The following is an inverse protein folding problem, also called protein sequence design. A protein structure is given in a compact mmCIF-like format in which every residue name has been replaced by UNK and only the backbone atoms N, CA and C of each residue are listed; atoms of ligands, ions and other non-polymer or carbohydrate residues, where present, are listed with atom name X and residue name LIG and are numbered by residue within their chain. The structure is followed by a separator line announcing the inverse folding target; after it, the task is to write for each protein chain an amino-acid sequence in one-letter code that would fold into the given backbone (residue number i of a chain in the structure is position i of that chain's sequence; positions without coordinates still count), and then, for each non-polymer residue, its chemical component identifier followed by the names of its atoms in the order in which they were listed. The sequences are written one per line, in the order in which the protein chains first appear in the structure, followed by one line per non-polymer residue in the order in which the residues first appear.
data_IF_544544446909
#
_entry.id   IF_544544446909
#
_cell.length_a   1.000
_cell.length_b   1.000
_cell.length_c   1.000
_cell.angle_alpha   90.00
_cell.angle_beta   90.00
_cell.angle_gamma   90.00
#
_symmetry.space_group_name_H-M   'P 1'
#
loop_
_entity.id
_entity.type
_entity.pdbx_description
1 polymer ?
#
# COMPACT_ATOMS: atom_id res chain seq x y z
N UNK A 1 1.57 34.73 -43.70
CA UNK A 1 3.20 34.50 -43.13
C UNK A 1 3.74 34.31 -41.75
N UNK A 2 4.44 33.37 -41.80
CA UNK A 2 4.96 32.26 -40.70
C UNK A 2 5.73 32.54 -39.81
N UNK A 3 5.77 31.85 -38.70
CA UNK A 3 7.07 31.27 -37.62
C UNK A 3 6.62 32.00 -36.26
N UNK A 4 6.59 31.41 -35.20
CA UNK A 4 7.26 30.34 -34.20
C UNK A 4 8.06 31.22 -33.82
N UNK A 5 7.93 31.32 -32.34
CA UNK A 5 8.68 30.12 -31.90
C UNK A 5 8.24 29.39 -29.72
N UNK A 6 8.39 28.18 -30.07
CA UNK A 6 8.50 27.55 -28.46
C UNK A 6 9.35 27.49 -27.46
N UNK A 7 9.07 28.07 -26.96
CA UNK A 7 10.49 27.67 -25.73
C UNK A 7 9.84 26.81 -24.12
N UNK A 8 9.53 26.02 -24.44
CA UNK A 8 9.16 24.65 -23.03
C UNK A 8 10.63 24.58 -21.82
N UNK A 9 10.68 24.99 -20.81
CA UNK A 9 11.78 24.66 -20.56
C UNK A 9 11.30 22.99 -19.82
N UNK A 10 12.55 22.56 -20.44
CA UNK A 10 12.35 21.08 -19.74
C UNK A 10 13.36 20.96 -18.97
N UNK A 11 12.80 19.81 -17.63
CA UNK A 11 13.63 19.49 -16.55
C UNK A 11 13.66 18.15 -16.80
N UNK A 12 14.99 17.96 -16.99
CA UNK A 12 15.42 16.37 -17.43
C UNK A 12 16.15 15.98 -16.07
N UNK A 13 15.45 15.58 -15.01
CA UNK A 13 15.77 14.29 -14.07
C UNK A 13 16.43 13.30 -14.87
N UNK A 14 17.86 12.75 -14.14
CA UNK A 14 18.84 12.04 -15.56
C UNK A 14 18.05 10.69 -14.82
N UNK A 15 16.88 10.11 -14.81
CA UNK A 15 16.35 9.14 -13.92
C UNK A 15 15.23 8.63 -15.04
N UNK A 16 15.33 8.72 -16.16
CA UNK A 16 14.04 8.60 -17.03
C UNK A 16 14.52 7.78 -18.07
N UNK A 17 14.48 6.22 -16.88
CA UNK A 17 14.77 5.24 -18.30
C UNK A 17 13.48 4.31 -18.66
N UNK A 18 13.12 4.82 -19.63
CA UNK A 18 11.99 4.01 -20.03
C UNK A 18 10.65 4.52 -19.93
N UNK A 19 9.71 4.75 -21.10
CA UNK A 19 8.90 5.64 -21.33
C UNK A 19 7.95 6.85 -21.28
N UNK A 20 9.01 7.57 -22.81
CA UNK A 20 8.58 8.67 -23.04
C UNK A 20 7.28 7.98 -24.06
N UNK A 21 5.96 8.34 -24.12
CA UNK A 21 5.23 8.16 -25.11
C UNK A 21 4.15 8.57 -24.44
N UNK A 22 3.63 8.08 -23.23
CA UNK A 22 2.16 8.09 -22.95
C UNK A 22 1.24 9.04 -22.68
N UNK A 23 2.31 10.52 -22.31
CA UNK A 23 0.95 11.30 -22.79
C UNK A 23 0.27 12.27 -23.07
N UNK A 24 0.02 12.03 -24.81
CA UNK A 24 -0.69 12.59 -25.50
C UNK A 24 -1.72 11.93 -26.69
N UNK A 25 -1.72 10.26 -25.59
CA UNK A 25 -2.71 9.00 -26.05
C UNK A 25 -4.07 8.97 -25.46
N UNK A 26 -3.92 10.46 -24.30
CA UNK A 26 -5.43 9.97 -23.85
C UNK A 26 -6.51 11.32 -24.09
N UNK A 27 -6.81 12.10 -24.96
CA UNK A 27 -7.22 13.42 -24.97
C UNK A 27 -8.29 13.24 -26.09
N UNK A 28 -7.96 11.85 -26.86
CA UNK A 28 -8.86 11.68 -27.61
C UNK A 28 -10.11 10.80 -27.83
N UNK A 29 -10.20 10.22 -26.31
CA UNK A 29 -11.27 9.09 -26.03
C UNK A 29 -11.71 9.67 -24.52
N UNK A 30 -12.75 10.49 -25.01
CA UNK A 30 -13.66 10.95 -23.55
C UNK A 30 -14.54 9.87 -22.82
N UNK A 31 -13.93 9.29 -21.29
CA UNK A 31 -14.94 8.68 -21.03
C UNK A 31 -16.13 8.10 -21.30
N UNK A 32 -17.10 7.24 -21.61
CA UNK A 32 -18.35 6.77 -21.47
C UNK A 32 -19.01 6.98 -20.79
N UNK A 33 -20.41 8.11 -20.91
CA UNK A 33 -21.23 8.63 -20.09
C UNK A 33 -21.36 7.83 -19.30
N UNK A 34 -21.85 8.57 -17.77
CA UNK A 34 -21.61 7.88 -16.34
C UNK A 34 -20.84 8.16 -15.34
N UNK A 35 -19.43 8.69 -15.65
CA UNK A 35 -18.68 8.80 -15.13
C UNK A 35 -18.89 9.35 -13.47
N UNK A 36 -17.97 9.15 -12.37
CA UNK A 36 -17.65 9.34 -11.26
C UNK A 36 -16.60 9.80 -10.90
N UNK A 37 -15.88 10.88 -10.63
CA UNK A 37 -14.30 11.42 -10.61
C UNK A 37 -14.20 10.60 -9.33
N UNK A 38 -14.92 10.24 -8.19
CA UNK A 38 -14.40 9.64 -7.07
C UNK A 38 -14.12 7.96 -6.55
N UNK A 39 -14.78 7.69 -7.78
CA UNK A 39 -14.80 5.95 -7.89
C UNK A 39 -13.91 5.58 -9.24
N UNK A 40 -13.29 6.28 -9.85
CA UNK A 40 -12.33 5.96 -11.13
C UNK A 40 -10.85 5.89 -10.71
N UNK A 41 -10.56 4.75 -10.93
CA UNK A 41 -9.12 4.82 -10.96
C UNK A 41 -8.22 4.78 -12.52
N UNK A 42 -7.49 6.04 -12.50
CA UNK A 42 -7.01 6.22 -14.03
C UNK A 42 -5.18 5.47 -13.26
N UNK A 43 -5.04 4.57 -14.28
CA UNK A 43 -3.61 3.90 -14.31
C UNK A 43 -2.26 4.22 -14.06
N UNK A 44 -2.45 5.85 -14.80
CA UNK A 44 -1.53 6.55 -15.04
C UNK A 44 -1.58 7.64 -14.27
N UNK A 45 -2.42 8.32 -13.11
CA UNK A 45 -2.83 9.02 -12.36
C UNK A 45 -1.53 9.10 -11.43
N UNK A 46 -1.21 7.87 -10.66
CA UNK A 46 -0.40 7.15 -9.56
C UNK A 46 1.04 7.70 -9.74
N UNK A 47 1.28 9.18 -9.68
CA UNK A 47 2.23 9.47 -9.47
C UNK A 47 3.09 9.52 -8.60
N UNK A 48 2.56 9.24 -7.65
CA UNK A 48 2.77 9.57 -6.12
C UNK A 48 2.38 8.55 -5.31
N UNK A 49 3.75 7.98 -4.79
CA UNK A 49 3.68 6.61 -3.98
C UNK A 49 2.87 6.65 -3.27
N UNK A 50 2.03 8.10 -2.20
CA UNK A 50 1.28 7.72 -1.62
C UNK A 50 -0.49 7.21 -2.06
N UNK A 51 -0.80 7.41 -3.40
CA UNK A 51 -1.63 6.35 -4.46
C UNK A 51 -1.31 5.14 -4.09
N UNK A 52 -0.24 4.68 -4.55
CA UNK A 52 0.60 3.64 -4.56
C UNK A 52 0.09 2.51 -3.74
N UNK A 53 0.54 3.17 -2.60
CA UNK A 53 0.54 2.26 -1.39
C UNK A 53 -0.63 2.69 0.01
N UNK A 54 -1.34 3.92 -0.33
CA UNK A 54 -1.70 4.49 0.67
C UNK A 54 -3.37 5.04 0.43
N UNK A 55 -3.82 5.24 -0.91
CA UNK A 55 -5.22 4.52 -1.36
C UNK A 55 -5.95 3.34 -1.25
N UNK A 56 -7.13 3.36 -1.09
CA UNK A 56 -8.11 2.27 -0.89
C UNK A 56 -8.40 1.94 -2.26
N UNK A 57 -8.38 3.07 -3.30
CA UNK A 57 -9.60 3.44 -4.44
C UNK A 57 -8.86 2.21 -5.26
N UNK A 58 -9.43 2.04 -6.93
CA UNK A 58 -9.17 1.03 -7.55
C UNK A 58 -9.35 -0.50 -7.05
N UNK A 59 -8.80 -1.11 -8.47
CA UNK A 59 -8.76 -2.76 -7.89
C UNK A 59 -7.55 -3.60 -8.95
N UNK A 60 -7.47 -4.42 -7.90
CA UNK A 60 -5.84 -4.69 -7.81
C UNK A 60 -6.12 -6.07 -8.41
N UNK A 61 -4.81 -6.95 -9.43
CA UNK A 61 -4.77 -8.00 -10.01
C UNK A 61 -4.21 -9.00 -8.83
N UNK A 62 -4.53 -10.21 -9.28
CA UNK A 62 -4.08 -11.18 -8.08
C UNK A 62 -2.04 -11.36 -8.19
N UNK A 63 -1.93 -11.00 -9.24
CA UNK A 63 -0.33 -11.07 -9.49
C UNK A 63 0.33 -9.63 -8.30
N UNK A 64 -0.27 -8.98 -8.66
CA UNK A 64 0.22 -7.60 -8.32
C UNK A 64 -0.18 -7.81 -6.84
N UNK A 65 -1.34 -8.17 -6.25
CA UNK A 65 -1.56 -8.27 -5.01
C UNK A 65 -0.74 -9.55 -3.55
N UNK A 66 -0.27 -10.36 -5.04
CA UNK A 66 0.50 -11.81 -4.02
C UNK A 66 1.98 -10.97 -3.87
N UNK A 67 2.23 -10.33 -4.75
CA UNK A 67 3.77 -9.57 -4.87
C UNK A 67 3.78 -8.94 -3.60
N UNK A 68 2.92 -7.73 -3.71
CA UNK A 68 2.56 -6.29 -2.60
C UNK A 68 2.40 -7.07 -1.28
N UNK A 69 1.73 -8.05 -0.80
CA UNK A 69 1.49 -8.68 0.11
C UNK A 69 2.29 -9.55 0.57
N UNK A 70 3.66 -10.59 -0.05
CA UNK A 70 4.34 -10.99 0.44
C UNK A 70 5.51 -10.31 0.66
N UNK A 71 5.86 -9.17 -0.33
CA UNK A 71 6.73 -8.52 0.46
C UNK A 71 6.51 -7.76 1.57
N UNK A 72 5.10 -7.51 2.07
CA UNK A 72 4.87 -6.51 2.94
C UNK A 72 4.94 -7.64 4.20
N UNK A 73 4.66 -8.90 3.99
CA UNK A 73 4.60 -9.72 4.81
C UNK A 73 6.61 -10.20 5.45
N UNK A 74 7.28 -10.12 4.51
CA UNK A 74 8.65 -10.42 4.92
C UNK A 74 9.07 -9.31 5.49
N UNK A 75 8.85 -8.15 5.23
CA UNK A 75 9.04 -6.71 5.30
C UNK A 75 8.29 -6.72 7.20
N UNK A 76 7.35 -7.21 7.47
CA UNK A 76 6.51 -7.42 8.70
C UNK A 76 7.50 -8.04 9.48
N UNK A 77 7.56 -9.10 9.32
CA UNK A 77 8.61 -10.27 9.85
C UNK A 77 9.97 -10.15 10.33
N UNK A 78 10.63 -9.39 9.09
CA UNK A 78 12.31 -8.72 9.68
C UNK A 78 11.77 -7.62 11.07
N UNK A 79 10.53 -7.02 10.79
CA UNK A 79 10.50 -5.57 11.33
C UNK A 79 9.74 -6.06 12.57
N UNK A 80 8.90 -7.16 12.45
CA UNK A 80 8.77 -8.08 13.97
C UNK A 80 9.65 -8.03 14.89
N UNK A 81 10.51 -9.55 14.12
CA UNK A 81 11.58 -9.56 15.14
C UNK A 81 12.50 -8.92 15.51
N UNK A 82 12.65 -7.75 15.17
CA UNK A 82 13.29 -6.49 15.66
C UNK A 82 12.68 -5.71 16.83
N UNK A 83 11.47 -5.36 16.47
CA UNK A 83 9.96 -5.23 17.77
C UNK A 83 10.69 -6.49 18.89
N UNK A 84 10.59 -7.30 18.57
CA UNK A 84 10.12 -8.40 19.57
C UNK A 84 11.83 -8.08 20.44
N UNK A 85 12.92 -8.36 19.40
CA UNK A 85 14.29 -7.68 20.09
C UNK A 85 14.73 -6.23 20.99
N UNK A 86 14.18 -5.79 20.54
CA UNK A 86 13.59 -4.51 21.81
C UNK A 86 12.76 -4.74 22.26
N UNK A 87 11.62 -5.24 22.46
CA UNK A 87 10.95 -5.92 23.40
C UNK A 87 11.51 -6.50 25.08
N UNK A 88 12.45 -7.33 24.11
CA UNK A 88 13.21 -8.10 25.34
C UNK A 88 14.26 -7.17 25.79
N UNK A 89 14.85 -6.66 25.27
CA UNK A 89 16.26 -5.67 25.97
C UNK A 89 15.20 -4.48 26.79
N UNK A 90 14.08 -4.29 26.60
CA UNK A 90 13.23 -3.61 26.97
C UNK A 90 12.54 -4.13 28.87
N UNK A 91 12.29 -5.57 28.57
CA UNK A 91 12.29 -6.20 29.84
C UNK A 91 13.15 -6.40 30.70
N UNK A 92 14.31 -6.99 30.37
CA UNK A 92 15.60 -6.92 30.58
C UNK A 92 15.68 -5.31 31.77
N UNK A 93 15.83 -4.46 31.38
CA UNK A 93 16.16 -3.05 31.41
C UNK A 93 15.16 -2.44 32.55
N UNK A 94 13.63 -2.95 32.73
CA UNK A 94 13.02 -3.00 33.53
C UNK A 94 12.89 -3.83 34.63
N UNK A 95 13.04 -5.21 34.83
CA UNK A 95 13.46 -5.75 35.66
C UNK A 95 14.98 -5.13 36.32
N UNK A 96 16.24 -5.16 35.65
CA UNK A 96 17.16 -4.52 36.49
C UNK A 96 17.26 -3.46 36.88
N UNK A 97 16.63 -2.44 36.63
CA UNK A 97 15.82 -0.77 37.30
C UNK A 97 15.08 -1.19 38.42
N UNK A 98 14.65 -2.22 39.10
CA UNK A 98 13.76 -2.44 40.12
C UNK A 98 14.97 -2.55 41.16
N UNK A 99 15.88 -3.36 40.66
CA UNK A 99 17.17 -3.52 41.30
C UNK A 99 18.40 -2.31 41.39
N UNK A 100 18.45 -1.26 40.99
CA UNK A 100 19.49 -0.22 41.08
C UNK A 100 18.57 0.64 40.91
N UNK A 101 19.31 1.82 41.31
CA UNK A 101 19.14 3.39 41.72
C UNK A 101 18.38 4.30 40.18
N UNK A 102 19.68 3.71 39.53
CA UNK A 102 19.36 4.23 37.77
C UNK A 102 18.37 3.89 37.21
N UNK A 103 17.06 3.19 37.95
CA UNK A 103 15.80 2.50 37.34
C UNK A 103 15.02 3.63 36.46
N UNK A 104 14.69 4.70 37.28
CA UNK A 104 13.89 5.70 36.49
C UNK A 104 14.18 6.44 34.84
N UNK A 105 15.42 6.17 34.34
CA UNK A 105 16.26 6.94 33.17
C UNK A 105 16.04 5.81 32.12
N UNK A 106 16.25 4.55 32.36
CA UNK A 106 15.98 3.73 31.74
C UNK A 106 14.43 3.48 31.02
N UNK A 107 13.12 3.47 31.85
CA UNK A 107 12.00 3.51 32.01
C UNK A 107 11.48 4.43 30.98
N UNK A 108 11.79 5.56 30.90
CA UNK A 108 11.93 6.67 30.10
C UNK A 108 12.18 6.27 28.54
N UNK A 109 13.67 6.07 28.36
CA UNK A 109 13.97 5.74 27.51
C UNK A 109 13.64 4.55 26.47
N UNK A 110 12.81 3.37 27.35
CA UNK A 110 12.12 2.11 26.65
C UNK A 110 11.04 2.63 26.26
N UNK A 111 10.01 3.59 27.12
CA UNK A 111 8.94 3.96 26.86
C UNK A 111 8.82 4.34 25.59
N UNK A 112 9.52 5.32 25.17
CA UNK A 112 9.88 6.02 24.33
C UNK A 112 10.18 5.24 22.62
N UNK A 113 11.21 4.39 22.80
CA UNK A 113 11.20 3.24 21.69
C UNK A 113 10.11 2.60 21.12
N UNK A 114 9.54 1.87 22.02
CA UNK A 114 8.42 1.09 21.88
C UNK A 114 7.37 1.76 21.38
N UNK A 115 7.03 2.68 21.95
CA UNK A 115 5.93 3.97 21.29
C UNK A 115 5.91 4.24 19.90
N UNK A 116 7.66 4.92 19.26
CA UNK A 116 7.68 4.91 18.41
C UNK A 116 7.89 3.91 17.42
N UNK A 117 8.49 2.61 17.49
CA UNK A 117 8.32 1.17 17.13
C UNK A 117 6.87 0.89 16.82
N UNK A 118 5.88 0.87 17.72
CA UNK A 118 4.46 0.44 17.86
C UNK A 118 3.65 1.80 16.59
N UNK A 119 3.76 2.88 16.44
CA UNK A 119 3.57 3.67 15.47
C UNK A 119 3.79 3.12 14.03
N UNK A 120 5.24 2.84 13.90
CA UNK A 120 5.87 2.53 12.45
C UNK A 120 5.23 1.22 12.45
N UNK A 121 4.68 0.15 13.45
CA UNK A 121 4.07 -1.02 12.86
C UNK A 121 2.52 -0.92 12.53
N UNK A 122 1.84 0.28 13.19
CA UNK A 122 0.35 0.59 13.04
C UNK A 122 0.70 1.11 11.53
N UNK A 123 1.46 2.26 10.85
CA UNK A 123 1.70 2.72 9.22
C UNK A 123 1.85 1.13 8.47
N UNK A 124 2.49 0.28 8.41
CA UNK A 124 2.60 -1.08 7.94
C UNK A 124 1.25 -1.56 7.93
N UNK A 125 0.38 -2.04 8.64
CA UNK A 125 -0.85 -2.26 8.93
C UNK A 125 -1.68 -1.54 8.11
N UNK A 126 -1.96 -0.40 7.98
CA UNK A 126 -2.50 0.47 7.35
C UNK A 126 -2.59 0.31 5.89
N UNK A 127 -1.20 -0.03 5.27
CA UNK A 127 -0.85 -0.15 4.42
C UNK A 127 -1.12 -1.30 3.64
N UNK A 128 -1.12 -2.42 4.46
CA UNK A 128 -1.59 -3.86 3.74
C UNK A 128 -2.86 -3.88 3.77
N UNK A 129 -3.68 -3.14 4.66
CA UNK A 129 -4.78 -3.22 4.42
C UNK A 129 -5.78 -2.51 3.10
N UNK A 130 -4.59 -1.41 2.53
CA UNK A 130 -4.87 -0.77 1.61
C UNK A 130 -5.29 -1.91 0.53
N UNK A 131 -3.90 -2.60 0.24
CA UNK A 131 -3.93 -4.10 -1.22
C UNK A 131 -5.24 -5.00 -0.82
N UNK A 132 -5.48 -4.96 0.21
CA UNK A 132 -6.52 -5.79 0.72
C UNK A 132 -7.56 -5.49 0.50
N UNK A 133 -8.40 -4.08 0.68
CA UNK A 133 -9.37 -3.36 0.02
C UNK A 133 -9.39 -3.16 -1.24
N UNK A 134 -8.45 -2.95 -1.87
CA UNK A 134 -7.95 -2.90 -3.23
C UNK A 134 -8.32 -4.07 -4.03
N UNK A 135 -8.46 -5.84 -3.41
CA UNK A 135 -8.23 -6.74 -3.79
C UNK A 135 -9.87 -7.04 -3.78
N UNK A 136 -10.41 -7.16 -2.60
CA UNK A 136 -12.16 -6.93 -2.30
C UNK A 136 -12.86 -5.97 -3.33
N UNK A 137 -12.11 -4.70 -3.44
CA UNK A 137 -12.44 -4.36 -5.07
C UNK A 137 -12.60 -4.67 -6.03
N UNK A 138 -11.74 -5.38 -6.43
CA UNK A 138 -11.78 -6.67 -7.95
C UNK A 138 -12.54 -7.99 -7.39
N UNK A 139 -13.00 -8.06 -6.49
CA UNK A 139 -13.90 -8.95 -6.29
C UNK A 139 -15.31 -8.29 -6.16
N UNK A 140 -15.94 -7.02 -6.02
CA UNK A 140 -17.16 -6.21 -6.43
C UNK A 140 -17.46 -6.56 -4.84
N UNK A 141 -16.82 -6.50 -3.63
CA UNK A 141 -16.89 -6.77 -2.42
C UNK A 141 -16.80 -5.26 -1.52
N UNK A 142 -17.07 -4.79 -0.61
CA UNK A 142 -16.91 -3.84 0.45
C UNK A 142 -15.33 -3.87 0.99
N UNK A 143 -14.83 -3.02 0.82
CA UNK A 143 -13.35 -3.12 1.99
C UNK A 143 -13.47 -3.35 3.07
N UNK A 144 -14.59 -2.77 3.33
CA UNK A 144 -14.91 -3.41 5.35
C UNK A 144 -14.61 -5.08 5.70
N UNK A 145 -14.54 -5.65 4.42
CA UNK A 145 -14.20 -7.00 4.72
C UNK A 145 -12.70 -7.36 5.02
N UNK A 146 -11.62 -6.32 4.85
CA UNK A 146 -10.46 -6.53 5.29
C UNK A 146 -10.13 -6.64 7.08
N UNK A 147 -11.20 -5.90 7.79
CA UNK A 147 -11.09 -6.60 9.22
C UNK A 147 -11.15 -8.14 9.45
N UNK A 148 -11.34 -9.08 8.59
CA UNK A 148 -11.16 -10.08 8.78
C UNK A 148 -9.42 -10.54 8.94
N UNK A 149 -8.95 -9.79 8.16
CA UNK A 149 -7.07 -9.49 7.98
C UNK A 149 -6.90 -9.82 9.51
N UNK A 150 -7.24 -9.76 10.41
CA UNK A 150 -6.57 -9.25 11.79
C UNK A 150 -7.15 -9.88 12.75
N UNK A 151 -8.09 -10.92 12.39
CA UNK A 151 -8.73 -12.60 12.79
C UNK A 151 -7.56 -13.49 13.20
N UNK A 152 -6.69 -13.98 14.10
CA UNK A 152 -5.84 -14.67 14.19
C UNK A 152 -6.70 -16.01 13.70
N UNK A 153 -5.56 -16.74 13.01
CA UNK A 153 -6.25 -17.98 12.08
C UNK A 153 -7.11 -17.78 10.84
N UNK A 154 -7.91 -17.49 11.11
CA UNK A 154 -9.30 -16.60 10.17
C UNK A 154 -8.21 -15.75 9.54
N UNK A 155 -7.72 -14.63 9.72
CA UNK A 155 -6.84 -13.46 8.67
C UNK A 155 -6.01 -14.72 7.81
N UNK A 156 -5.40 -15.65 8.01
CA UNK A 156 -4.41 -16.33 7.15
C UNK A 156 -5.28 -16.99 5.96
N UNK A 157 -6.26 -17.58 6.38
CA UNK A 157 -7.29 -18.74 5.52
C UNK A 157 -7.79 -17.47 4.74
N UNK A 158 -8.33 -16.22 4.99
CA UNK A 158 -9.02 -15.00 3.90
C UNK A 158 -7.82 -14.76 3.19
N UNK A 159 -6.67 -14.33 3.99
CA UNK A 159 -5.77 -13.85 2.64
C UNK A 159 -4.73 -14.62 1.48
N UNK A 160 -5.53 -16.19 2.29
CA UNK A 160 -4.90 -17.66 1.23
C UNK A 160 -6.08 -17.12 0.16
N UNK A 161 -7.52 -17.25 0.77
CA UNK A 161 -8.30 -17.17 -0.30
C UNK A 161 -8.13 -15.79 -1.32
N UNK A 162 -7.92 -14.80 -0.74
CA UNK A 162 -7.54 -14.13 -1.64
C UNK A 162 -6.36 -14.08 -2.70
N UNK A 163 -5.39 -14.39 -2.24
CA UNK A 163 -4.17 -14.58 -3.36
C UNK A 163 -4.98 -15.76 -4.54
N UNK A 164 -6.13 -17.02 -4.39
CA UNK A 164 -6.24 -17.60 -5.21
C UNK A 164 -7.87 -17.16 -6.16
N UNK A 165 -8.58 -16.42 -4.90
CA UNK A 165 -10.00 -16.48 -5.64
C UNK A 165 -10.12 -15.25 -7.02
N UNK A 166 -10.69 -16.10 -8.06
CA UNK A 166 -10.80 -15.04 -9.27
C UNK A 166 -11.23 -13.87 -9.54
N UNK A 167 -11.13 -12.36 -9.73
CA UNK A 167 -11.61 -11.37 -9.78
C UNK A 167 -12.85 -11.16 -10.82
N UNK A 168 -13.96 -10.08 -10.45
CA UNK A 168 -14.69 -10.21 -11.57
C UNK A 168 -13.89 -9.63 -12.67
N UNK A 169 -14.78 -10.02 -13.87
CA UNK A 169 -14.74 -10.36 -15.59
C UNK A 169 -15.11 -9.18 -16.00
N UNK A 170 -14.44 -8.04 -16.51
CA UNK A 170 -14.94 -6.70 -17.04
C UNK A 170 -14.64 -5.33 -15.70
N UNK A 171 -15.56 -4.74 -16.50
CA UNK A 171 -15.84 -3.67 -15.33
C UNK A 171 -16.70 -3.71 -14.55
N UNK A 172 -16.64 -3.27 -13.40
CA UNK A 172 -17.37 -3.29 -11.66
C UNK A 172 -17.70 -2.08 -10.85
N UNK A 173 -17.92 -1.76 -9.77
CA UNK A 173 -18.13 -0.27 -9.72
C UNK A 173 -17.29 0.01 -8.75
N UNK A 174 -16.13 -0.36 -8.62
CA UNK A 174 -14.59 -0.01 -8.42
C UNK A 174 -13.74 0.36 -9.53
N UNK A 175 -14.13 -0.08 -10.64
CA UNK A 175 -13.43 0.68 -11.98
C UNK A 175 -13.11 -0.20 -13.13
N UNK A 176 -12.25 -0.15 -13.84
CA UNK A 176 -11.81 -1.12 -15.16
C UNK A 176 -11.71 -2.24 -14.82
N UNK A 177 -11.17 -3.67 -15.57
CA UNK A 177 -10.44 -4.50 -15.43
C UNK A 177 -9.09 -4.03 -15.09
N UNK A 178 -8.52 -4.87 -14.13
CA UNK A 178 -7.42 -4.74 -13.85
C UNK A 178 -5.92 -5.23 -14.88
N UNK A 179 -6.52 -5.99 -16.10
CA UNK A 179 -5.94 -6.67 -16.71
C UNK A 179 -6.00 -6.30 -18.13
N UNK A 180 -6.82 -4.97 -18.21
CA UNK A 180 -7.07 -4.77 -19.57
C UNK A 180 -6.01 -3.70 -20.54
N UNK A 181 -5.12 -3.61 -19.85
CA UNK A 181 -3.81 -2.87 -20.05
C UNK A 181 -2.35 -3.86 -20.07
N UNK A 182 -2.79 -5.03 -19.70
CA UNK A 182 -1.70 -6.18 -20.09
C UNK A 182 -2.03 -7.23 -21.41
N UNK A 183 -2.89 -6.79 -22.22
CA UNK A 183 -3.63 -7.53 -23.00
C UNK A 183 -2.78 -6.83 -25.01
#
# INVERSE_FOLDING_TARGET
MYMNETEKITYDSPFEVGFAGSKDAYHQNPPCYGYNPRTYYEPWRDDSLTDRFFSPRGRMSRKAFAASSIIGWIVMIIWGAILMNRLWDSFLHGMTGLMLPTGRTFFTVSYCEITLLFAIFIGFCVMQSMFVIRRLHDRNKSGWHCIIMYLPYIGILFWVYLLFAKGTKGNNKYGPDPLTHLG
#
